data_IF_109279072619
#
_entry.id   IF_109279072619
#
_cell.length_a   1.000
_cell.length_b   1.000
_cell.length_c   1.000
_cell.angle_alpha   90.00
_cell.angle_beta   90.00
_cell.angle_gamma   90.00
#
_symmetry.space_group_name_H-M   'P 1'
#
loop_
_entity.id
_entity.type
_entity.pdbx_description
1 polymer ?
#
# COMPACT_ATOMS: atom_id res chain seq x y z
N UNK A 1 9.33 -6.24 19.81
CA UNK A 1 9.64 -5.42 18.68
C UNK A 1 11.19 -4.44 19.41
N UNK A 2 10.86 -3.43 20.47
CA UNK A 2 12.19 -2.57 21.00
C UNK A 2 13.49 -3.24 21.47
N UNK A 3 13.17 -4.44 22.02
CA UNK A 3 14.46 -5.40 22.01
C UNK A 3 15.14 -6.18 20.96
N UNK A 4 13.97 -6.45 20.08
CA UNK A 4 14.17 -6.68 18.65
C UNK A 4 15.00 -5.96 17.46
N UNK A 5 14.74 -4.62 17.43
CA UNK A 5 15.35 -3.44 17.26
C UNK A 5 16.48 -3.01 17.63
N UNK A 6 16.89 -2.97 19.08
CA UNK A 6 18.42 -2.33 19.92
C UNK A 6 19.27 -3.96 19.81
N UNK A 7 18.74 -5.47 19.82
CA UNK A 7 19.46 -6.30 18.96
C UNK A 7 19.99 -6.19 17.72
N UNK A 8 19.23 -5.82 16.64
CA UNK A 8 19.54 -5.80 15.27
C UNK A 8 20.46 -4.39 15.04
N UNK A 9 20.49 -3.55 15.94
CA UNK A 9 21.38 -2.55 15.70
C UNK A 9 23.18 -3.16 16.04
N UNK A 10 23.31 -4.17 17.38
CA UNK A 10 24.56 -4.84 17.84
C UNK A 10 25.22 -5.36 16.94
N UNK A 11 24.35 -5.78 15.13
CA UNK A 11 24.73 -6.33 14.38
C UNK A 11 25.31 -5.56 13.11
N UNK A 12 26.61 -4.98 12.69
CA UNK A 12 27.48 -4.31 11.89
C UNK A 12 26.56 -4.93 10.89
N UNK A 13 26.26 -5.65 9.95
CA UNK A 13 25.53 -5.30 8.46
C UNK A 13 24.27 -5.11 8.68
N UNK A 14 23.32 -5.06 9.67
CA UNK A 14 22.31 -5.18 9.82
C UNK A 14 21.99 -3.11 10.09
N UNK A 15 22.96 -2.68 10.75
CA UNK A 15 22.88 -1.41 11.45
C UNK A 15 22.84 -1.07 9.96
N UNK A 16 23.90 -1.32 9.12
CA UNK A 16 24.47 -0.75 7.70
C UNK A 16 23.01 -0.65 7.20
N UNK A 17 22.34 -1.50 6.98
CA UNK A 17 21.31 -1.22 6.11
C UNK A 17 20.46 -0.90 6.48
N UNK A 18 19.78 -0.75 8.15
CA UNK A 18 19.21 0.17 8.70
C UNK A 18 19.24 1.86 8.43
N UNK A 19 20.87 2.07 8.67
CA UNK A 19 21.21 3.10 8.05
C UNK A 19 21.08 3.75 6.87
N UNK A 20 20.90 2.87 5.96
CA UNK A 20 20.99 2.83 4.37
C UNK A 20 19.51 3.08 3.94
N UNK A 21 18.25 2.71 4.71
CA UNK A 21 17.19 2.44 4.15
C UNK A 21 16.98 4.20 5.20
N UNK A 22 16.90 4.71 6.21
CA UNK A 22 16.77 5.71 7.28
C UNK A 22 17.78 7.00 6.10
N UNK A 23 19.21 6.64 5.42
CA UNK A 23 19.82 7.86 4.77
C UNK A 23 17.98 7.67 3.16
N UNK A 24 18.07 6.83 2.67
CA UNK A 24 16.76 6.88 1.84
C UNK A 24 15.74 7.99 1.71
N UNK A 25 14.66 7.21 3.39
CA UNK A 25 14.01 8.08 3.72
C UNK A 25 14.15 9.20 3.94
N UNK A 26 15.55 9.85 4.63
CA UNK A 26 15.65 11.18 4.38
C UNK A 26 16.30 11.77 3.26
N UNK A 27 15.83 11.56 2.05
CA UNK A 27 16.56 11.91 0.69
C UNK A 27 14.91 11.90 -0.20
N UNK A 28 14.30 10.77 0.32
CA UNK A 28 12.43 11.07 0.07
C UNK A 28 11.93 13.01 0.78
N UNK A 29 12.29 12.60 2.37
CA UNK A 29 11.72 13.83 3.01
C UNK A 29 12.38 15.11 1.94
N UNK A 30 13.81 14.75 1.97
CA UNK A 30 14.67 16.85 1.26
C UNK A 30 13.23 16.61 -0.27
N UNK A 31 13.22 15.94 -1.03
CA UNK A 31 12.38 15.89 -2.29
C UNK A 31 10.98 15.98 -1.88
N UNK A 32 10.12 15.64 -1.10
CA UNK A 32 9.19 16.03 -0.59
C UNK A 32 8.87 17.37 -0.40
N UNK A 33 9.42 17.94 -0.32
CA UNK A 33 9.60 19.36 0.03
C UNK A 33 9.84 20.53 -1.06
N UNK A 34 11.15 19.85 -2.11
CA UNK A 34 11.47 20.79 -3.02
C UNK A 34 9.81 20.99 -4.09
N UNK A 35 10.07 22.57 -4.14
CA UNK A 35 8.83 22.81 -5.34
C UNK A 35 9.00 22.72 -6.37
N UNK A 36 8.49 22.43 -7.22
CA UNK A 36 8.42 22.40 -8.73
C UNK A 36 8.47 23.90 -9.85
N UNK A 37 9.44 23.71 -10.06
CA UNK A 37 9.35 25.26 -11.05
C UNK A 37 8.15 25.56 -11.84
N UNK A 38 8.21 27.10 -11.77
CA UNK A 38 6.44 27.71 -12.08
C UNK A 38 5.61 27.17 -11.70
N UNK A 39 5.24 26.84 -11.03
CA UNK A 39 4.58 26.31 -9.45
C UNK A 39 4.07 26.81 -8.34
N UNK A 40 3.25 27.66 -8.16
CA UNK A 40 3.13 28.43 -6.80
C UNK A 40 1.55 28.24 -6.11
N UNK A 41 1.73 27.42 -5.23
CA UNK A 41 0.89 26.85 -4.51
C UNK A 41 1.25 27.50 -3.02
N UNK A 42 0.38 28.71 -2.51
CA UNK A 42 0.75 29.63 -1.68
C UNK A 42 -0.75 28.65 -0.50
N UNK A 43 -0.62 28.02 0.33
CA UNK A 43 -1.59 27.42 1.47
C UNK A 43 -2.07 26.18 1.41
N UNK A 44 -1.72 25.53 -0.25
CA UNK A 44 -1.91 24.02 -0.05
C UNK A 44 -3.46 24.11 -0.93
N UNK A 45 -3.53 23.09 -1.99
CA UNK A 45 -4.46 22.54 -3.00
C UNK A 45 -5.90 22.17 -2.19
N UNK A 46 -5.64 22.04 -1.35
CA UNK A 46 -6.55 21.29 -0.02
C UNK A 46 -6.89 22.31 0.87
N UNK A 47 -7.55 23.37 0.32
CA UNK A 47 -8.19 24.36 1.58
C UNK A 47 -9.16 23.62 2.30
N UNK A 48 -9.94 23.49 1.47
CA UNK A 48 -11.54 22.90 2.55
C UNK A 48 -11.57 21.32 2.97
N UNK A 49 -11.27 20.86 4.35
CA UNK A 49 -11.73 19.49 4.72
C UNK A 49 -13.19 18.78 4.12
N UNK A 50 -13.74 19.13 3.43
CA UNK A 50 -14.81 18.73 2.56
C UNK A 50 -14.48 18.03 1.30
N UNK A 51 -13.33 19.65 1.12
CA UNK A 51 -12.74 18.97 -0.86
C UNK A 51 -12.69 17.45 -0.88
N UNK A 52 -13.10 16.98 -1.85
CA UNK A 52 -12.86 15.68 -2.54
C UNK A 52 -11.84 14.50 -1.80
N UNK A 53 -12.69 13.66 -0.93
CA UNK A 53 -11.76 12.33 -0.02
C UNK A 53 -10.89 11.96 -1.34
N UNK A 54 -10.64 11.88 -2.36
CA UNK A 54 -9.72 11.34 -3.02
C UNK A 54 -8.28 12.31 -3.37
N UNK A 55 -8.82 13.52 -2.64
CA UNK A 55 -7.55 14.50 -2.96
C UNK A 55 -6.68 14.35 -1.74
N UNK A 56 -7.24 14.30 -0.78
CA UNK A 56 -7.16 14.56 0.51
C UNK A 56 -6.51 12.93 0.82
N UNK A 57 -6.70 11.77 0.14
CA UNK A 57 -6.22 10.00 0.05
C UNK A 57 -4.82 10.58 -0.74
N UNK A 58 -4.56 11.02 -1.70
CA UNK A 58 -3.70 11.02 -2.65
C UNK A 58 -2.37 11.95 -1.57
N UNK A 59 -2.89 13.37 -1.14
CA UNK A 59 -2.03 13.93 -0.52
C UNK A 59 -1.35 13.35 1.18
N UNK A 60 -2.44 11.96 1.10
CA UNK A 60 -1.94 11.34 2.82
C UNK A 60 -0.74 10.55 1.97
N UNK A 61 -1.02 9.54 0.97
CA UNK A 61 -0.17 8.64 0.46
C UNK A 61 1.24 9.03 0.15
N UNK A 62 1.55 10.57 -0.57
CA UNK A 62 2.38 11.66 -0.78
C UNK A 62 3.21 12.48 0.45
N UNK A 63 2.46 12.18 1.52
CA UNK A 63 2.84 13.17 2.68
C UNK A 63 2.92 14.29 2.51
N UNK A 64 1.68 15.03 2.07
CA UNK A 64 1.40 16.47 1.45
C UNK A 64 2.46 16.83 0.12
N UNK A 65 3.09 15.95 -0.40
CA UNK A 65 3.98 16.73 -1.54
C UNK A 65 2.89 16.88 -2.86
N UNK A 66 1.46 15.80 -2.93
CA UNK A 66 0.59 16.31 -4.22
C UNK A 66 -0.49 17.71 -3.34
N UNK A 67 -0.36 18.05 -2.23
CA UNK A 67 -1.29 19.01 -1.59
C UNK A 67 -0.59 20.58 -2.19
N UNK A 68 1.16 20.39 -1.96
CA UNK A 68 2.02 21.30 -2.28
C UNK A 68 2.68 21.75 -3.71
N UNK A 69 2.37 20.93 -4.68
CA UNK A 69 2.98 20.72 -6.11
C UNK A 69 4.32 20.46 -5.84
N UNK A 70 4.31 19.63 -4.86
CA UNK A 70 6.34 19.48 -4.59
C UNK A 70 6.72 18.77 -6.00
N UNK A 71 7.88 18.34 -5.90
CA UNK A 71 8.49 17.38 -7.33
C UNK A 71 8.13 15.85 -7.02
N UNK A 72 7.98 15.33 -5.89
CA UNK A 72 7.31 14.17 -5.61
C UNK A 72 5.94 13.77 -5.11
N UNK A 73 5.20 14.58 -5.57
CA UNK A 73 3.62 15.10 -5.90
C UNK A 73 3.01 13.92 -6.53
N UNK A 74 3.11 12.82 -7.26
CA UNK A 74 3.02 11.87 -7.96
C UNK A 74 3.49 10.47 -7.07
N UNK A 75 4.53 11.04 -6.26
CA UNK A 75 4.99 9.63 -5.12
C UNK A 75 5.40 8.27 -6.58
N UNK A 76 5.01 7.51 -5.63
CA UNK A 76 5.19 5.98 -6.00
C UNK A 76 3.83 5.78 -6.17
N UNK A 77 2.72 6.50 -6.75
CA UNK A 77 1.23 5.57 -7.27
C UNK A 77 1.28 5.17 -8.52
N UNK A 78 2.01 5.48 -9.61
CA UNK A 78 2.13 5.43 -10.54
C UNK A 78 2.65 3.77 -10.99
N UNK A 79 4.16 3.88 -10.03
CA UNK A 79 4.68 2.47 -10.49
C UNK A 79 3.61 1.10 -9.24
N UNK A 80 2.75 1.39 -8.16
CA UNK A 80 2.19 0.96 -7.63
C UNK A 80 0.92 0.42 -9.12
N UNK A 81 0.56 1.37 -9.45
CA UNK A 81 -0.65 1.29 -10.65
C UNK A 81 0.14 0.13 -11.53
N UNK A 82 1.16 0.56 -11.96
CA UNK A 82 1.82 -0.47 -13.37
C UNK A 82 2.29 -1.47 -12.98
N UNK A 83 2.12 -2.26 -11.90
CA UNK A 83 2.81 -3.34 -11.26
C UNK A 83 1.36 -4.35 -10.86
N UNK A 84 0.33 -3.39 -10.28
CA UNK A 84 -1.10 -4.23 -10.17
C UNK A 84 -1.48 -4.80 -11.47
N UNK A 85 -1.52 -3.63 -12.81
CA UNK A 85 -1.76 -3.76 -14.14
C UNK A 85 -0.68 -5.41 -14.76
N UNK A 86 0.61 -5.18 -14.50
CA UNK A 86 0.88 -6.13 -15.06
C UNK A 86 0.69 -7.60 -14.32
N UNK A 87 0.64 -7.34 -12.98
CA UNK A 87 0.65 -8.93 -12.34
C UNK A 87 -1.03 -9.06 -12.92
N UNK A 88 -1.68 -8.35 -12.96
CA UNK A 88 -3.24 -9.08 -13.63
C UNK A 88 -3.12 -9.24 -15.20
N UNK A 89 -2.42 -8.18 -16.13
CA UNK A 89 -1.94 -8.99 -17.47
C UNK A 89 -1.18 -10.50 -17.34
N UNK A 90 -0.23 -10.72 -16.12
CA UNK A 90 0.55 -12.19 -16.18
C UNK A 90 -0.49 -13.37 -16.61
N UNK A 91 -1.34 -13.14 -15.74
CA UNK A 91 -2.84 -14.28 -15.36
C UNK A 91 -3.58 -14.20 -17.15
N UNK A 92 -3.72 -12.80 -17.28
CA UNK A 92 -4.24 -12.91 -19.01
C UNK A 92 -3.82 -13.25 -19.92
N UNK A 93 -2.15 -12.78 -19.81
CA UNK A 93 -1.48 -13.27 -21.29
C UNK A 93 -0.75 -14.49 -20.67
N UNK A 94 -1.11 -15.27 -22.08
CA UNK A 94 0.04 -16.42 -21.87
C UNK A 94 1.61 -16.44 -21.79
N UNK A 95 1.70 -15.47 -22.42
CA UNK A 95 3.50 -15.05 -22.70
C UNK A 95 3.78 -14.33 -21.41
N UNK A 96 3.00 -13.73 -20.81
CA UNK A 96 3.75 -13.16 -20.09
C UNK A 96 3.70 -13.98 -18.65
N UNK A 97 2.65 -14.83 -18.40
CA UNK A 97 2.37 -16.43 -17.48
C UNK A 97 3.72 -16.98 -17.89
N UNK A 98 4.37 -17.55 -18.65
CA UNK A 98 5.51 -17.92 -19.29
C UNK A 98 6.82 -17.44 -18.35
N UNK A 99 6.83 -16.20 -18.62
CA UNK A 99 7.82 -15.52 -18.46
C UNK A 99 7.60 -15.74 -16.58
N UNK A 100 6.41 -15.21 -15.98
CA UNK A 100 6.17 -15.56 -14.63
C UNK A 100 7.24 -16.82 -14.10
N UNK A 101 7.40 -17.61 -15.06
CA UNK A 101 7.17 -19.17 -14.22
C UNK A 101 8.77 -19.54 -14.98
N UNK A 102 9.48 -18.66 -16.02
CA UNK A 102 10.76 -18.95 -16.33
C UNK A 102 12.04 -18.46 -15.16
N UNK A 103 11.58 -18.20 -13.35
CA UNK A 103 12.17 -18.31 -13.09
C UNK A 103 12.97 -16.83 -12.39
N UNK A 104 14.40 -16.71 -12.05
CA UNK A 104 15.13 -15.28 -12.03
C UNK A 104 14.87 -14.26 -13.32
N UNK A 105 15.45 -14.68 -14.52
CA UNK A 105 15.49 -13.86 -15.94
C UNK A 105 13.86 -13.47 -15.98
N UNK A 106 13.07 -14.54 -16.03
CA UNK A 106 11.55 -14.03 -16.17
C UNK A 106 11.18 -12.75 -15.12
N UNK A 107 11.16 -13.08 -13.80
CA UNK A 107 10.81 -12.01 -12.70
C UNK A 107 11.69 -10.46 -13.34
N UNK A 108 13.31 -10.64 -13.73
CA UNK A 108 13.80 -9.41 -14.43
C UNK A 108 13.32 -8.71 -15.53
N UNK A 109 12.62 -9.78 -16.34
CA UNK A 109 12.12 -8.96 -17.52
C UNK A 109 10.59 -8.10 -17.22
N UNK A 110 10.13 -8.89 -16.28
CA UNK A 110 9.13 -8.79 -15.87
C UNK A 110 8.93 -7.19 -14.83
N UNK A 111 9.76 -7.17 -14.13
CA UNK A 111 10.17 -6.08 -13.40
C UNK A 111 10.51 -4.85 -14.32
N UNK A 112 11.50 -4.76 -15.58
CA UNK A 112 12.00 -4.15 -16.77
C UNK A 112 10.24 -3.35 -17.23
N UNK A 113 9.63 -4.25 -17.46
CA UNK A 113 8.25 -3.84 -18.11
C UNK A 113 7.34 -2.95 -17.18
N UNK A 114 7.44 -3.64 -16.06
CA UNK A 114 6.87 -3.32 -14.90
C UNK A 114 7.40 -1.49 -14.77
N UNK A 115 8.79 -1.18 -14.88
CA UNK A 115 9.37 -0.12 -15.24
C UNK A 115 9.13 1.01 -16.06
N UNK A 116 9.04 0.31 -17.18
CA UNK A 116 8.38 1.22 -18.02
C UNK A 116 7.14 1.58 -18.35
N UNK A 117 6.04 0.80 -18.39
CA UNK A 117 4.79 0.74 -18.16
C UNK A 117 4.60 2.06 -16.98
N UNK A 118 5.51 1.65 -15.74
CA UNK A 118 5.46 2.77 -14.76
C UNK A 118 5.68 4.60 -15.18
N UNK A 119 6.44 4.48 -15.64
CA UNK A 119 6.98 5.85 -16.66
C UNK A 119 6.52 6.28 -17.36
N UNK A 120 5.66 5.73 -17.98
CA UNK A 120 4.28 6.11 -19.09
C UNK A 120 2.94 6.13 -18.17
N UNK A 121 2.93 6.00 -16.90
CA UNK A 121 1.80 5.68 -16.19
C UNK A 121 1.83 7.27 -15.74
N UNK A 122 3.28 7.44 -15.04
CA UNK A 122 3.46 8.81 -14.51
C UNK A 122 3.67 9.82 -15.32
N UNK A 123 4.05 9.92 -16.88
CA UNK A 123 4.21 10.98 -17.76
C UNK A 123 2.41 11.38 -18.26
N UNK A 124 1.31 10.14 -18.18
CA UNK A 124 0.31 10.68 -18.02
C UNK A 124 -0.67 11.13 -17.01
N UNK A 125 -0.42 10.78 -15.63
CA UNK A 125 -0.75 11.09 -14.24
C UNK A 125 -0.45 12.71 -14.39
N UNK A 126 1.18 13.20 -14.42
CA UNK A 126 1.59 14.33 -14.31
C UNK A 126 1.40 15.00 -15.65
N UNK A 127 0.99 14.87 -16.57
CA UNK A 127 -0.16 15.55 -17.20
C UNK A 127 -1.44 15.90 -17.23
N UNK A 128 -2.18 15.15 -16.39
CA UNK A 128 -2.66 15.44 -16.06
C UNK A 128 -3.14 16.20 -14.49
N UNK A 129 -1.95 16.14 -13.52
CA UNK A 129 -2.17 17.16 -12.59
C UNK A 129 -1.50 18.18 -13.42
N UNK A 130 -1.18 18.43 -14.21
CA UNK A 130 -0.45 19.62 -15.08
C UNK A 130 -1.63 20.70 -15.38
N UNK A 131 -2.83 20.06 -16.05
CA UNK A 131 -3.68 20.57 -16.57
C UNK A 131 -4.81 20.96 -15.41
N UNK A 132 -4.89 20.20 -13.81
CA UNK A 132 -5.57 20.26 -12.92
C UNK A 132 -5.09 22.06 -12.37
N UNK A 133 -3.84 21.84 -12.10
CA UNK A 133 -3.09 23.23 -11.51
C UNK A 133 -3.43 24.07 -12.46
N UNK A 134 -3.35 24.17 -13.78
CA UNK A 134 -3.79 25.37 -14.86
C UNK A 134 -4.49 25.56 -14.83
N UNK A 135 -6.06 24.63 -14.14
CA UNK A 135 -7.51 25.14 -14.21
C UNK A 135 -7.78 25.96 -12.84
N UNK A 136 -6.40 26.00 -11.83
CA UNK A 136 -6.95 26.73 -10.52
C UNK A 136 -6.21 27.82 -10.34
N UNK A 137 -5.07 28.15 -11.64
CA UNK A 137 -4.45 29.42 -11.63
C UNK A 137 -2.82 29.35 -10.61
N UNK A 138 -2.94 28.27 -10.60
CA UNK A 138 -1.83 28.17 -9.85
C UNK A 138 -0.01 28.33 -10.61
N UNK A 139 -0.44 28.32 -11.72
CA UNK A 139 0.88 28.92 -12.36
C UNK A 139 1.77 29.90 -11.66
N UNK A 140 2.88 30.42 -12.39
CA UNK A 140 3.63 32.02 -11.59
C UNK A 140 3.13 32.40 -13.83
N UNK A 141 2.93 33.08 -12.79
CA UNK A 141 2.62 34.36 -14.21
C UNK A 141 3.68 35.28 -14.37
N UNK A 142 3.80 35.83 -15.81
CA UNK A 142 5.12 36.72 -16.18
C UNK A 142 5.03 38.00 -15.21
N UNK A 143 5.99 38.60 -15.21
CA UNK A 143 6.92 39.86 -14.27
C UNK A 143 5.10 40.95 -14.30
N UNK A 144 4.44 41.14 -15.41
CA UNK A 144 3.12 41.81 -15.40
C UNK A 144 2.02 41.19 -15.42
N UNK A 145 1.70 40.27 -14.31
CA UNK A 145 0.93 38.98 -14.08
C UNK A 145 0.31 38.62 -15.21
N UNK A 146 0.33 38.64 -16.40
CA UNK A 146 -0.33 38.17 -17.46
C UNK A 146 0.16 36.08 -17.54
N UNK A 147 -0.58 35.34 -17.92
CA UNK A 147 -0.03 33.69 -17.98
C UNK A 147 0.70 33.82 -19.52
N UNK A 148 1.76 33.25 -18.64
CA UNK A 148 2.42 32.93 -20.60
C UNK A 148 1.89 31.79 -21.89
N UNK A 149 2.62 32.75 -22.64
CA UNK A 149 1.16 32.63 -24.25
C UNK A 149 2.83 32.19 -25.05
N UNK A 150 2.41 31.35 -26.05
CA UNK A 150 3.25 31.05 -27.25
C UNK A 150 4.49 30.00 -26.54
N UNK A 151 5.61 30.23 -27.09
CA UNK A 151 6.72 29.12 -26.67
C UNK A 151 6.72 29.20 -25.81
N UNK A 152 6.96 30.22 -24.32
CA UNK A 152 7.36 30.22 -22.51
C UNK A 152 5.99 29.01 -22.47
N UNK A 153 5.07 29.49 -22.97
CA UNK A 153 3.48 28.29 -22.15
C UNK A 153 3.76 26.95 -22.58
N UNK A 154 3.97 26.34 -23.66
CA UNK A 154 4.75 24.60 -24.08
C UNK A 154 6.00 24.28 -22.85
N UNK A 155 7.15 25.61 -23.11
CA UNK A 155 8.27 25.18 -22.15
C UNK A 155 7.44 25.09 -20.67
N UNK A 156 7.08 26.19 -19.88
CA UNK A 156 6.14 26.16 -18.80
C UNK A 156 5.91 24.44 -18.63
N UNK A 157 4.62 23.82 -19.75
CA UNK A 157 4.08 22.93 -19.37
C UNK A 157 4.81 21.86 -19.81
N UNK A 158 5.66 21.19 -20.36
CA UNK A 158 6.72 20.76 -20.52
C UNK A 158 7.65 20.45 -19.52
N UNK A 159 8.28 21.56 -18.89
CA UNK A 159 9.25 21.82 -17.34
C UNK A 159 8.26 20.96 -16.48
N UNK A 160 7.14 21.05 -16.49
CA UNK A 160 6.59 20.66 -15.13
C UNK A 160 6.24 19.28 -15.07
N UNK A 161 5.79 18.99 -16.22
CA UNK A 161 5.44 16.99 -16.75
C UNK A 161 7.16 16.78 -16.32
N UNK A 162 7.25 17.57 -16.87
CA UNK A 162 8.85 15.79 -17.22
C UNK A 162 9.90 16.32 -15.33
N UNK A 163 9.61 17.83 -14.49
CA UNK A 163 9.69 17.22 -13.48
C UNK A 163 8.85 16.22 -12.61
N UNK A 164 7.87 16.01 -12.37
CA UNK A 164 6.94 15.64 -12.15
C UNK A 164 6.98 14.12 -12.33
N UNK A 165 7.40 13.60 -13.65
CA UNK A 165 7.95 12.36 -14.26
C UNK A 165 8.47 11.71 -13.54
N UNK A 166 9.90 12.91 -13.54
CA UNK A 166 11.40 12.45 -13.29
C UNK A 166 11.31 12.12 -11.47
N UNK A 167 10.40 13.01 -10.95
CA UNK A 167 10.44 12.92 -9.25
C UNK A 167 9.51 11.08 -9.25
N UNK A 168 8.89 11.33 -9.84
CA UNK A 168 8.18 9.80 -9.83
C UNK A 168 9.09 8.54 -10.03
N UNK A 169 9.93 8.51 -11.05
CA UNK A 169 10.86 7.45 -11.28
C UNK A 169 11.99 8.09 -10.96
N UNK A 170 12.59 8.94 -9.99
CA UNK A 170 13.20 8.81 -8.91
C UNK A 170 13.08 8.04 -7.57
N UNK A 171 11.50 8.10 -7.04
CA UNK A 171 11.22 7.47 -6.02
C UNK A 171 11.18 5.96 -6.39
N UNK A 172 10.63 5.54 -7.32
CA UNK A 172 10.70 4.23 -7.92
C UNK A 172 12.31 3.64 -7.74
N UNK A 173 13.34 4.33 -8.53
CA UNK A 173 14.26 3.90 -8.12
C UNK A 173 14.96 3.89 -6.42
N UNK A 174 14.59 4.73 -5.81
CA UNK A 174 14.80 4.77 -4.49
C UNK A 174 14.36 3.45 -4.20
N UNK A 175 12.88 3.21 -4.00
CA UNK A 175 12.41 1.92 -3.52
C UNK A 175 13.05 0.48 -3.86
N UNK A 176 13.82 0.47 -5.12
CA UNK A 176 14.24 -0.44 -5.22
C UNK A 176 15.98 -0.23 -4.74
N UNK A 177 16.22 0.61 -4.76
CA UNK A 177 17.49 0.67 -3.57
C UNK A 177 17.51 0.51 -2.34
N UNK A 178 16.49 0.51 -1.97
CA UNK A 178 15.81 -0.21 -0.32
C UNK A 178 15.52 -1.72 -0.38
N UNK A 179 15.11 -2.14 -1.73
CA UNK A 179 14.58 -3.88 -1.85
C UNK A 179 16.49 -4.62 -1.69
N UNK A 180 17.10 -3.76 -2.45
CA UNK A 180 18.52 -4.22 -3.22
C UNK A 180 19.50 -4.41 -1.43
N UNK A 181 19.29 -2.57 -1.03
CA UNK A 181 20.24 -2.59 -0.18
C UNK A 181 20.16 -2.41 1.04
N UNK A 182 18.53 -2.19 1.56
CA UNK A 182 17.83 -2.23 2.43
C UNK A 182 17.80 -3.35 3.58
N UNK A 183 16.38 -2.64 4.11
CA UNK A 183 15.44 -3.63 5.01
C UNK A 183 14.36 -3.37 4.76
N UNK A 184 13.49 -4.51 4.23
CA UNK A 184 12.02 -4.16 4.32
C UNK A 184 11.58 -4.19 2.69
N UNK A 185 10.49 -3.82 2.16
CA UNK A 185 10.20 -3.72 1.27
C UNK A 185 9.81 -1.92 1.15
N UNK A 186 10.85 -1.83 -0.09
CA UNK A 186 11.30 -0.73 -0.50
C UNK A 186 10.12 0.36 -0.83
N UNK A 187 9.30 -0.23 -1.53
CA UNK A 187 7.83 0.71 -1.51
C UNK A 187 6.87 0.61 -1.11
N UNK A 188 6.84 -0.04 0.40
CA UNK A 188 5.60 0.09 1.44
C UNK A 188 6.69 0.81 2.56
N UNK A 189 7.63 0.87 2.85
CA UNK A 189 8.78 1.85 3.40
C UNK A 189 8.38 3.11 3.10
N UNK A 190 8.72 3.67 1.71
CA UNK A 190 8.35 4.82 1.18
C UNK A 190 6.97 5.50 1.52
N UNK A 191 5.73 4.31 1.70
CA UNK A 191 4.44 4.72 1.50
C UNK A 191 4.24 5.30 3.40
N UNK A 192 5.15 4.24 4.09
CA UNK A 192 5.27 4.21 5.31
C UNK A 192 5.92 5.85 6.10
N UNK A 193 6.63 5.92 5.21
CA UNK A 193 7.32 7.05 5.41
C UNK A 193 6.39 8.76 4.79
N UNK A 194 6.01 8.43 4.46
CA UNK A 194 4.52 9.53 3.90
C UNK A 194 3.71 9.58 4.62
N UNK A 195 3.13 8.41 5.09
CA UNK A 195 2.15 8.66 6.21
C UNK A 195 2.62 9.14 7.44
N UNK A 196 3.75 8.35 7.78
CA UNK A 196 4.07 9.33 8.95
C UNK A 196 4.51 10.54 9.37
N UNK A 197 4.84 10.90 8.23
CA UNK A 197 5.29 12.29 7.87
C UNK A 197 3.83 13.37 8.13
N UNK A 198 2.93 12.49 7.96
CA UNK A 198 1.94 13.31 8.07
C UNK A 198 0.84 13.44 9.44
N UNK A 199 1.11 12.02 10.59
CA UNK A 199 0.88 12.21 12.00
C UNK A 199 0.58 13.50 12.54
N UNK A 200 1.97 14.25 12.72
CA UNK A 200 1.94 15.87 13.54
C UNK A 200 0.80 16.44 13.36
N UNK A 201 0.35 16.56 11.68
CA UNK A 201 -0.38 17.63 11.04
C UNK A 201 -1.70 17.26 11.21
N UNK A 202 -1.98 15.60 11.07
CA UNK A 202 -3.58 15.05 11.55
C UNK A 202 -3.77 15.00 12.90
N UNK A 203 -2.95 14.93 14.35
CA UNK A 203 -2.92 15.56 15.46
C UNK A 203 -3.15 16.54 15.79
N UNK A 204 -2.98 17.59 15.29
CA UNK A 204 -2.68 19.17 15.48
C UNK A 204 -4.26 19.27 14.22
N UNK A 205 -5.02 18.85 13.51
CA UNK A 205 -5.90 18.93 12.84
C UNK A 205 -7.40 18.70 14.33
N UNK A 206 -7.13 17.77 14.74
CA UNK A 206 -8.04 16.89 15.67
C UNK A 206 -7.70 17.84 17.21
N UNK A 207 -6.61 18.68 17.33
CA UNK A 207 -6.75 19.56 18.69
C UNK A 207 -7.58 20.43 18.20
N UNK A 208 -7.28 20.92 16.70
CA UNK A 208 -8.37 22.21 16.28
C UNK A 208 -9.81 22.10 16.06
N UNK A 209 -10.19 20.68 16.51
CA UNK A 209 -11.62 20.43 16.29
C UNK A 209 -12.12 20.56 17.77
N UNK A 210 -11.36 20.03 18.80
CA UNK A 210 -11.50 20.19 20.20
C UNK A 210 -11.25 21.88 20.57
N UNK A 211 -10.78 23.15 19.92
CA UNK A 211 -11.32 24.12 20.56
C UNK A 211 -12.22 25.13 19.70
N UNK A 212 -13.01 24.30 18.55
CA UNK A 212 -14.36 24.65 18.55
C UNK A 212 -15.48 24.00 19.70
N UNK A 213 -15.19 23.37 20.62
CA UNK A 213 -15.87 23.58 21.77
C UNK A 213 -17.34 22.50 21.45
N UNK A 214 -18.63 22.18 22.26
CA UNK A 214 -19.78 21.81 21.41
C UNK A 214 -19.52 19.74 21.64
N UNK A 215 -20.31 19.74 20.62
CA UNK A 215 -20.39 18.25 20.18
C UNK A 215 -18.58 17.54 19.97
N UNK A 216 -17.57 18.44 19.77
CA UNK A 216 -16.45 17.94 19.44
C UNK A 216 -15.92 17.32 20.36
N UNK A 217 -16.28 17.52 21.86
CA UNK A 217 -15.23 17.80 23.02
C UNK A 217 -15.62 15.96 23.15
N UNK A 218 -16.63 15.15 22.49
CA UNK A 218 -17.24 14.30 22.92
C UNK A 218 -16.43 13.14 21.74
N UNK A 219 -16.54 13.80 20.13
CA UNK A 219 -16.17 13.04 18.94
C UNK A 219 -14.50 13.28 18.92
N UNK A 220 -13.90 13.97 19.31
CA UNK A 220 -12.70 13.88 19.04
C UNK A 220 -11.73 12.56 20.12
N UNK A 221 -12.34 12.51 21.31
CA UNK A 221 -11.87 11.67 22.38
C UNK A 221 -12.29 9.84 21.59
N UNK A 222 -13.39 10.10 21.23
CA UNK A 222 -13.87 8.62 20.89
C UNK A 222 -13.04 8.16 19.31
N UNK A 223 -12.97 9.57 18.73
CA UNK A 223 -12.04 9.24 17.42
C UNK A 223 -10.61 8.74 17.76
N UNK A 224 -9.98 9.28 19.06
CA UNK A 224 -8.29 8.73 19.30
C UNK A 224 -8.60 7.13 19.98
N UNK A 225 -9.68 7.04 20.43
CA UNK A 225 -9.90 5.64 21.06
C UNK A 225 -9.84 4.36 20.23
N UNK A 226 -10.97 4.70 19.53
CA UNK A 226 -11.44 4.36 17.62
C UNK A 226 -9.79 4.01 17.16
N UNK A 227 -9.32 5.22 17.02
CA UNK A 227 -7.68 4.58 16.03
C UNK A 227 -7.40 3.79 16.83
N UNK A 228 -6.67 3.90 18.22
CA UNK A 228 -5.89 2.59 18.68
C UNK A 228 -6.52 1.23 18.91
N UNK A 229 -7.77 1.06 19.41
CA UNK A 229 -8.66 0.14 19.02
C UNK A 229 -8.24 0.05 17.60
N UNK A 230 -8.13 0.22 16.57
CA UNK A 230 -8.37 -0.12 15.46
C UNK A 230 -6.44 -0.59 14.33
N UNK A 231 -5.64 -0.36 15.48
CA UNK A 231 -3.95 -0.36 15.30
C UNK A 231 -4.41 -1.77 16.28
N UNK A 232 -4.58 -1.84 17.26
CA UNK A 232 -4.59 -3.12 18.29
C UNK A 232 -5.18 -4.26 17.49
N UNK A 233 -6.87 -4.08 16.56
CA UNK A 233 -7.36 -5.10 16.10
C UNK A 233 -6.31 -5.63 14.42
N UNK A 234 -5.62 -4.50 13.96
CA UNK A 234 -4.85 -4.79 13.08
C UNK A 234 -3.68 -5.78 13.37
N UNK A 235 -2.99 -5.56 14.13
CA UNK A 235 -1.96 -6.44 15.11
C UNK A 235 -2.31 -7.56 15.09
N UNK A 236 -3.53 -7.73 15.98
CA UNK A 236 -3.91 -9.18 16.21
C UNK A 236 -4.65 -9.72 14.99
N UNK A 237 -5.49 -8.99 13.88
CA UNK A 237 -5.68 -9.72 12.52
C UNK A 237 -4.20 -9.81 11.78
N UNK A 238 -3.08 -9.95 11.97
CA UNK A 238 -1.51 -10.16 10.79
C UNK A 238 -0.98 -10.58 11.56
N UNK A 239 -1.33 -11.29 13.14
CA UNK A 239 -0.92 -12.19 14.08
C UNK A 239 -1.43 -13.18 14.18
N UNK A 240 -2.63 -13.55 14.01
CA UNK A 240 -3.61 -14.75 13.72
C UNK A 240 -3.11 -15.49 12.40
N UNK A 241 -2.85 -17.05 13.05
CA UNK A 241 -2.48 -17.67 11.81
C UNK A 241 -3.39 -19.05 12.52
N UNK A 242 -3.67 -20.05 11.25
CA UNK A 242 -4.52 -21.32 11.52
C UNK A 242 -3.04 -22.19 11.51
N UNK A 243 -2.80 -23.60 12.24
CA UNK A 243 -1.78 -23.93 12.57
C UNK A 243 -2.56 -25.56 12.03
N UNK A 244 -1.99 -26.14 10.58
CA UNK A 244 -2.26 -27.25 10.35
C UNK A 244 -0.90 -28.11 10.95
N UNK A 245 -1.86 -28.97 11.18
CA UNK A 245 -0.49 -30.36 11.62
C UNK A 245 -0.49 -31.08 11.18
N UNK A 246 1.08 -31.49 10.27
CA UNK A 246 1.66 -32.41 9.79
C UNK A 246 2.63 -33.12 10.46
N UNK A 247 2.40 -34.45 10.25
CA UNK A 247 2.91 -35.93 10.72
C UNK A 247 4.25 -35.85 9.51
N UNK A 248 5.02 -35.78 10.22
CA UNK A 248 6.35 -36.49 8.99
C UNK A 248 6.72 -38.13 9.62
N UNK A 249 6.80 -39.03 8.93
CA UNK A 249 7.21 -40.02 8.68
C UNK A 249 8.70 -40.26 10.02
N UNK A 250 8.59 -41.35 10.81
CA UNK A 250 10.16 -41.43 11.32
C UNK A 250 11.21 -42.68 10.46
N UNK A 251 11.87 -41.89 10.38
CA UNK A 251 13.61 -42.60 9.33
C UNK A 251 14.66 -43.15 10.08
N UNK A 252 14.11 -44.51 10.02
CA UNK A 252 15.67 -45.49 11.09
C UNK A 252 16.61 -45.49 9.70
N UNK A 253 17.93 -44.54 10.56
CA UNK A 253 19.17 -44.86 9.79
C UNK A 253 19.70 -45.61 10.85
N UNK A 254 20.08 -46.77 10.69
CA UNK A 254 21.08 -47.81 11.29
C UNK A 254 19.69 -48.22 12.93
N UNK A 255 20.98 -48.10 14.02
CA UNK A 255 20.35 -47.95 15.36
C UNK A 255 19.51 -46.65 15.54
N UNK A 256 19.83 -45.51 15.24
CA UNK A 256 19.29 -44.42 15.82
C UNK A 256 17.56 -44.01 14.87
N UNK A 257 16.92 -43.54 15.09
CA UNK A 257 15.41 -42.92 15.10
C UNK A 257 15.83 -41.41 14.40
N UNK A 258 15.62 -41.18 13.42
CA UNK A 258 15.79 -40.15 13.17
C UNK A 258 14.05 -39.83 12.91
N UNK A 259 13.97 -38.11 12.58
CA UNK A 259 12.05 -37.61 12.82
C UNK A 259 11.03 -37.70 13.53
N UNK A 260 10.20 -37.73 12.65
CA UNK A 260 8.81 -37.77 13.84
C UNK A 260 8.65 -36.78 14.71
N UNK A 261 8.84 -35.61 14.57
CA UNK A 261 8.72 -34.17 15.09
C UNK A 261 6.83 -34.25 14.38
N UNK A 262 6.15 -33.52 15.32
CA UNK A 262 4.81 -33.66 15.00
C UNK A 262 5.56 -31.86 14.70
N UNK A 263 4.86 -31.26 13.56
CA UNK A 263 5.15 -29.43 12.85
C UNK A 263 3.75 -29.49 12.77
N UNK A 264 3.72 -28.05 12.67
CA UNK A 264 2.76 -27.28 12.26
C UNK A 264 2.97 -26.77 11.10
N UNK A 265 2.06 -26.46 10.18
CA UNK A 265 2.52 -25.56 8.69
C UNK A 265 1.56 -24.04 9.28
N UNK A 266 1.79 -23.09 9.50
CA UNK A 266 0.87 -21.96 10.24
C UNK A 266 0.84 -21.18 9.09
N UNK A 267 -0.64 -21.34 8.77
CA UNK A 267 -1.02 -19.98 7.51
C UNK A 267 -1.55 -19.10 8.02
N UNK A 268 -1.30 -18.05 7.73
CA UNK A 268 -1.78 -16.41 8.33
C UNK A 268 -3.34 -16.54 7.53
N UNK A 269 -4.21 -15.81 8.58
CA UNK A 269 -5.42 -15.45 8.58
C UNK A 269 -5.39 -14.25 7.03
N UNK A 270 -4.27 -13.03 7.57
CA UNK A 270 -4.34 -12.37 6.34
C UNK A 270 -3.12 -12.62 5.62
N UNK A 271 -3.16 -13.37 4.48
CA UNK A 271 -2.26 -14.42 3.50
C UNK A 271 -1.92 -13.04 2.91
N UNK A 272 -2.67 -12.29 2.13
CA UNK A 272 -2.71 -11.53 1.11
C UNK A 272 -1.73 -9.90 1.62
N UNK A 273 -1.69 -9.76 2.87
CA UNK A 273 -1.33 -8.53 3.48
C UNK A 273 -2.41 -7.46 3.08
N UNK A 274 -1.66 -6.43 2.63
CA UNK A 274 -2.12 -5.10 2.53
C UNK A 274 -2.51 -4.94 0.95
N UNK A 275 -2.14 -5.75 0.01
CA UNK A 275 -2.11 -5.90 -1.10
C UNK A 275 -3.56 -5.46 -1.71
N UNK A 276 -4.92 -6.31 -1.50
CA UNK A 276 -5.87 -5.92 -2.00
C UNK A 276 -6.55 -4.57 -1.78
N UNK A 277 -6.39 -4.31 -0.54
CA UNK A 277 -6.62 -2.89 -0.10
C UNK A 277 -5.97 -1.77 -1.18
N UNK A 278 -4.96 -1.63 -1.39
CA UNK A 278 -4.05 -1.11 -2.19
C UNK A 278 -4.91 -0.95 -3.73
N UNK A 279 -4.93 -2.70 -3.93
CA UNK A 279 -5.53 -2.68 -6.02
C UNK A 279 -6.91 -1.62 -5.73
N UNK A 280 -7.42 -2.13 -4.45
CA UNK A 280 -9.20 -1.69 -4.63
C UNK A 280 -9.22 -0.04 -4.60
N UNK A 281 -8.29 0.33 -3.48
CA UNK A 281 -8.11 2.00 -3.59
C UNK A 281 -7.93 2.24 -5.06
N UNK A 282 -6.95 1.46 -5.47
CA UNK A 282 -6.18 2.36 -6.93
C UNK A 282 -7.31 2.17 -7.81
N UNK A 283 -7.70 1.12 -8.11
CA UNK A 283 -9.24 0.95 -9.27
C UNK A 283 -9.93 2.01 -9.05
N UNK A 284 -10.66 2.21 -7.31
CA UNK A 284 -11.31 2.97 -7.34
C UNK A 284 -11.24 4.57 -7.32
N UNK A 285 -9.44 4.82 -7.37
CA UNK A 285 -9.08 6.42 -7.93
C UNK A 285 -9.31 6.64 -9.13
N UNK A 286 -9.30 5.77 -10.06
CA UNK A 286 -9.58 5.90 -11.36
C UNK A 286 -10.28 6.36 -12.30
N UNK A 287 -11.37 6.43 -12.18
CA UNK A 287 -12.52 7.30 -12.54
C UNK A 287 -12.71 9.44 -11.58
N UNK A 288 -12.37 9.25 -10.46
CA UNK A 288 -11.69 10.46 -10.36
C UNK A 288 -10.85 11.44 -10.68
N UNK A 289 -9.63 10.19 -11.06
CA UNK A 289 -8.79 10.78 -11.79
C UNK A 289 -9.07 11.13 -12.94
N UNK A 290 -9.77 10.51 -13.92
CA UNK A 290 -10.47 10.88 -15.52
C UNK A 290 -11.53 11.88 -15.17
N UNK A 291 -11.92 12.53 -13.89
CA UNK A 291 -12.88 13.78 -13.82
C UNK A 291 -11.95 14.71 -13.89
N UNK A 292 -10.74 14.63 -13.52
CA UNK A 292 -9.92 16.07 -13.55
C UNK A 292 -9.83 16.65 -14.77
N UNK A 293 -9.77 15.86 -15.88
CA UNK A 293 -9.62 15.77 -16.97
C UNK A 293 -10.72 16.57 -18.29
N UNK A 294 -12.18 15.84 -17.86
CA UNK A 294 -13.39 16.06 -18.32
C UNK A 294 -14.15 16.97 -17.34
N UNK A 295 -14.53 18.36 -18.06
CA UNK A 295 -15.49 19.04 -17.95
C UNK A 295 -16.93 18.51 -17.72
N UNK A 296 -16.95 18.46 -16.09
CA UNK A 296 -18.65 17.79 -16.37
C UNK A 296 -19.55 18.58 -16.25
N UNK A 297 -20.98 18.81 -16.81
CA UNK A 297 -22.25 19.85 -16.97
C UNK A 297 -22.30 19.30 -15.81
N UNK A 298 -22.88 20.02 -15.05
CA UNK A 298 -23.75 19.81 -13.46
C UNK A 298 -25.13 19.37 -14.17
N UNK A 299 -25.60 18.00 -13.32
CA UNK A 299 -26.70 17.56 -13.72
C UNK A 299 -27.04 16.31 -14.80
N UNK A 300 -25.84 15.97 -15.61
CA UNK A 300 -25.81 15.09 -16.59
C UNK A 300 -25.40 13.63 -16.11
N UNK A 301 -25.93 12.97 -17.01
CA UNK A 301 -25.41 11.25 -16.48
C UNK A 301 -24.06 11.32 -16.12
N UNK A 302 -22.91 11.65 -16.72
CA UNK A 302 -21.74 11.98 -16.41
C UNK A 302 -21.57 12.30 -14.83
N UNK A 303 -22.40 13.36 -14.44
CA UNK A 303 -21.86 14.19 -13.20
C UNK A 303 -22.88 13.18 -12.32
N UNK A 304 -23.52 12.10 -12.11
CA UNK A 304 -24.24 11.41 -11.61
C UNK A 304 -23.36 10.06 -11.30
N UNK A 305 -23.00 9.40 -12.51
CA UNK A 305 -21.70 8.10 -12.17
C UNK A 305 -20.50 8.75 -11.48
N UNK A 306 -19.92 9.71 -12.17
CA UNK A 306 -18.73 10.42 -10.90
C UNK A 306 -18.74 10.50 -9.49
N UNK A 307 -20.26 10.83 -9.19
CA UNK A 307 -20.91 11.00 -7.41
C UNK A 307 -20.80 9.89 -6.82
N UNK A 308 -20.74 8.53 -7.82
CA UNK A 308 -21.30 7.58 -6.94
C UNK A 308 -19.39 6.81 -6.71
N UNK A 309 -18.13 7.55 -7.37
CA UNK A 309 -16.95 7.47 -6.71
C UNK A 309 -16.56 8.28 -5.65
N UNK A 310 -17.47 9.36 -5.76
CA UNK A 310 -17.35 9.84 -3.90
C UNK A 310 -17.49 9.47 -2.74
N UNK A 311 -16.44 9.36 -1.62
CA UNK A 311 -16.13 8.59 -0.70
C UNK A 311 -17.44 8.47 0.34
N UNK A 312 -17.62 10.01 -0.26
CA UNK A 312 -19.10 10.40 1.00
C UNK A 312 -20.50 9.39 0.42
N UNK A 313 -20.54 8.88 -0.48
CA UNK A 313 -21.27 8.30 -1.33
C UNK A 313 -21.37 6.65 -0.89
N UNK A 314 -22.58 5.91 -0.44
CA UNK A 314 -22.54 5.01 0.36
C UNK A 314 -22.11 3.50 -0.78
N UNK A 315 -22.47 3.75 -2.17
CA UNK A 315 -22.31 2.90 -2.92
C UNK A 315 -20.89 2.89 -3.14
N UNK A 316 -19.73 4.08 -2.46
CA UNK A 316 -18.38 3.88 -2.85
C UNK A 316 -18.38 2.75 -2.19
N UNK A 317 -18.69 2.74 -1.01
CA UNK A 317 -18.29 2.18 0.43
C UNK A 317 -18.78 0.32 -0.26
N UNK A 318 -19.39 0.39 -0.57
CA UNK A 318 -19.96 -1.50 -1.31
C UNK A 318 -19.15 -1.92 -2.03
N UNK A 319 -18.80 -1.05 -3.40
CA UNK A 319 -17.83 -1.54 -4.13
C UNK A 319 -16.20 -1.60 -3.86
N UNK A 320 -16.01 -0.70 -2.89
CA UNK A 320 -14.93 -0.63 -2.51
C UNK A 320 -14.68 -2.29 -1.23
N UNK A 321 -15.93 -2.69 -0.49
CA UNK A 321 -16.11 -3.95 0.07
C UNK A 321 -15.91 -5.36 -1.09
N UNK A 322 -16.47 -4.76 -2.44
CA UNK A 322 -16.53 -6.01 -3.31
C UNK A 322 -14.92 -6.23 -3.87
N UNK A 323 -14.71 -4.79 -3.99
CA UNK A 323 -13.27 -5.19 -4.57
C UNK A 323 -12.28 -5.73 -3.44
N UNK A 324 -12.16 -5.56 -2.29
CA UNK A 324 -10.98 -5.91 -1.05
C UNK A 324 -11.54 -7.38 -1.39
N UNK A 325 -12.38 -7.96 -1.20
CA UNK A 325 -12.64 -9.35 -1.61
C UNK A 325 -12.46 -9.85 -2.94
N UNK A 326 -12.62 -9.74 -3.64
CA UNK A 326 -12.19 -9.82 -5.15
C UNK A 326 -10.86 -9.88 -5.24
N UNK A 327 -10.62 -8.95 -4.55
CA UNK A 327 -8.54 -8.93 -4.78
C UNK A 327 -7.89 -9.82 -3.67
N UNK A 328 -8.54 -10.03 -2.93
CA UNK A 328 -8.11 -11.10 -1.69
C UNK A 328 -7.92 -12.14 -2.39
N UNK A 329 -9.23 -12.86 -3.07
CA UNK A 329 -9.36 -13.90 -3.49
C UNK A 329 -8.08 -14.12 -4.44
N UNK A 330 -8.34 -13.77 -5.86
CA UNK A 330 -7.23 -12.66 -6.84
C UNK A 330 -6.26 -13.02 -6.49
N UNK A 331 -5.42 -12.88 -5.42
CA UNK A 331 -4.23 -12.64 -4.81
C UNK A 331 -4.06 -14.17 -4.13
N UNK A 332 -4.55 -14.32 -3.80
CA UNK A 332 -4.36 -15.22 -3.06
C UNK A 332 -4.59 -16.39 -3.63
N UNK A 333 -4.73 -16.70 -4.93
CA UNK A 333 -4.99 -17.50 -5.70
C UNK A 333 -3.31 -17.66 -6.96
N UNK A 334 -3.33 -16.17 -6.74
CA UNK A 334 -1.82 -16.13 -7.61
C UNK A 334 -0.56 -16.96 -6.67
N UNK A 335 -0.78 -16.34 -5.45
CA UNK A 335 0.36 -16.35 -4.15
C UNK A 335 0.71 -17.72 -3.46
N UNK A 336 -0.47 -18.63 -4.12
CA UNK A 336 -0.26 -19.71 -3.49
C UNK A 336 -0.75 -20.88 -4.40
N UNK A 337 -0.34 -21.86 -4.55
CA UNK A 337 -0.19 -23.03 -5.17
C UNK A 337 -0.43 -24.16 -4.37
N UNK A 338 -2.12 -24.62 -4.25
CA UNK A 338 -2.24 -25.81 -3.36
C UNK A 338 -1.44 -27.28 -3.45
N UNK A 339 -1.56 -27.35 -4.75
CA UNK A 339 -0.91 -28.63 -5.35
C UNK A 339 0.00 -28.44 -5.63
N UNK A 340 1.14 -27.77 -5.42
CA UNK A 340 2.54 -27.78 -5.10
C UNK A 340 3.24 -27.63 -3.38
N UNK A 341 1.94 -27.09 -2.60
CA UNK A 341 2.66 -27.51 -1.15
C UNK A 341 1.57 -28.78 -0.60
N UNK A 342 0.84 -29.07 -1.74
CA UNK A 342 0.63 -30.75 -0.68
C UNK A 342 1.75 -31.34 -1.52
N UNK A 343 2.16 -31.12 -2.71
CA UNK A 343 3.32 -32.37 -3.17
C UNK A 343 4.77 -31.86 -2.52
N UNK A 344 5.19 -30.69 -1.83
CA UNK A 344 6.28 -30.27 -0.97
C UNK A 344 5.96 -31.25 0.36
N UNK A 345 5.39 -31.47 1.05
CA UNK A 345 4.76 -32.11 2.35
C UNK A 345 4.93 -32.92 2.08
N UNK A 346 4.38 -34.40 0.43
CA UNK A 346 4.69 -35.57 -0.13
C UNK A 346 6.21 -35.62 -0.07
N UNK A 347 6.91 -34.36 -0.60
CA UNK A 347 8.31 -35.02 -0.66
C UNK A 347 8.92 -35.29 0.37
N UNK A 348 8.38 -34.39 1.42
CA UNK A 348 9.02 -34.37 2.40
C UNK A 348 8.94 -35.83 3.43
N UNK A 349 8.07 -36.48 3.19
CA UNK A 349 7.53 -38.03 3.36
C UNK A 349 6.69 -37.47 5.06
N UNK A 350 5.98 -36.33 5.05
CA UNK A 350 5.14 -35.01 5.46
C UNK A 350 3.40 -35.98 4.88
N UNK A 351 2.59 -36.00 6.21
CA UNK A 351 1.20 -36.49 5.95
C UNK A 351 0.18 -35.27 7.25
N UNK A 352 -0.64 -34.84 6.34
CA UNK A 352 -1.71 -34.10 7.28
C UNK A 352 -2.83 -35.64 7.97
N UNK A 353 -2.62 -35.62 9.36
CA UNK A 353 -3.58 -36.96 10.25
C UNK A 353 -4.69 -36.72 9.61
N UNK A 354 -5.11 -37.86 9.24
CA UNK A 354 -6.49 -38.51 8.89
C UNK A 354 -6.94 -37.75 7.32
N UNK A 355 -5.61 -37.39 6.68
CA UNK A 355 -6.38 -37.20 5.25
C UNK A 355 -5.10 -37.74 4.57
N UNK A 356 -5.22 -38.74 3.10
CA UNK A 356 -4.53 -39.59 1.95
C UNK A 356 -3.74 -38.51 1.23
N UNK A 357 -1.81 -38.46 1.54
CA UNK A 357 -1.44 -37.94 0.76
C UNK A 357 -1.84 -37.92 -0.86
N UNK A 358 -1.71 -36.84 -1.35
CA UNK A 358 -1.87 -35.95 -2.74
C UNK A 358 -2.98 -35.64 -2.70
N UNK A 359 -4.10 -35.61 -3.58
CA UNK A 359 -5.20 -34.68 -4.64
C UNK A 359 -5.85 -34.55 -3.06
N UNK A 360 -6.37 -35.47 -2.45
CA UNK A 360 -6.93 -35.36 -0.86
C UNK A 360 -6.37 -33.89 -0.28
N UNK A 361 -5.15 -33.87 0.19
CA UNK A 361 -4.34 -33.16 0.55
C UNK A 361 -4.55 -31.95 0.29
N UNK A 362 -4.36 -31.53 -1.20
CA UNK A 362 -4.31 -30.20 -2.28
C UNK A 362 -5.84 -30.00 -1.91
N UNK A 363 -6.91 -30.92 -1.88
CA UNK A 363 -8.31 -30.28 -1.85
C UNK A 363 -8.56 -29.85 -0.69
N UNK A 364 -8.12 -30.26 0.77
CA UNK A 364 -8.01 -30.30 1.95
C UNK A 364 -7.49 -28.14 1.94
N UNK A 365 -6.29 -28.67 2.14
CA UNK A 365 -5.62 -27.29 1.38
C UNK A 365 -5.95 -25.86 0.74
N UNK A 366 -6.76 -26.10 -0.17
CA UNK A 366 -7.44 -25.47 -0.68
C UNK A 366 -8.58 -24.78 -0.37
N UNK A 367 -9.90 -25.84 0.71
CA UNK A 367 -10.83 -25.87 1.16
C UNK A 367 -10.75 -24.31 2.26
N UNK A 368 -8.93 -24.98 2.96
CA UNK A 368 -8.51 -23.80 4.26
C UNK A 368 -8.07 -22.24 3.61
N UNK A 369 -7.53 -22.57 2.73
CA UNK A 369 -6.57 -21.40 2.02
C UNK A 369 -8.09 -20.67 1.86
N UNK A 370 -9.67 -20.88 0.88
CA UNK A 370 -10.42 -20.61 0.95
C UNK A 370 -10.91 -19.74 1.91
N UNK A 371 -11.41 -20.55 2.87
CA UNK A 371 -11.90 -19.86 3.91
C UNK A 371 -11.26 -18.98 5.20
N UNK A 372 -10.12 -19.07 5.05
CA UNK A 372 -9.24 -18.02 5.41
C UNK A 372 -9.10 -16.83 5.12
N UNK A 373 -8.75 -16.96 3.60
CA UNK A 373 -8.94 -15.71 2.31
C UNK A 373 -10.42 -14.58 2.84
N UNK A 374 -11.13 -15.57 2.82
CA UNK A 374 -12.46 -15.06 3.24
C UNK A 374 -12.59 -14.22 4.11
N UNK A 375 -11.99 -14.68 5.70
CA UNK A 375 -12.32 -14.24 7.17
C UNK A 375 -11.35 -13.20 6.58
N UNK A 376 -9.98 -13.08 6.23
CA UNK A 376 -8.71 -12.56 6.14
C UNK A 376 -9.77 -11.07 5.23
N UNK A 377 -10.46 -11.05 3.97
CA UNK A 377 -10.69 -10.21 3.46
C UNK A 377 -12.21 -9.52 4.15
N UNK A 378 -13.01 -10.00 5.20
CA UNK A 378 -13.79 -9.35 5.92
C UNK A 378 -13.20 -8.66 6.99
N UNK A 379 -12.03 -9.15 7.91
CA UNK A 379 -11.58 -8.24 8.85
C UNK A 379 -10.81 -6.98 8.31
N UNK A 380 -10.39 -7.34 6.85
CA UNK A 380 -9.66 -6.07 5.76
C UNK A 380 -10.87 -5.24 5.74
N UNK A 381 -12.07 -5.66 4.77
CA UNK A 381 -12.68 -4.71 4.50
C UNK A 381 -13.19 -3.89 5.29
N UNK A 382 -13.57 -4.54 6.88
CA UNK A 382 -14.09 -3.95 8.01
C UNK A 382 -13.27 -2.64 8.57
N UNK A 383 -11.66 -2.59 9.09
CA UNK A 383 -11.08 -1.48 8.58
C UNK A 383 -10.81 -0.39 8.06
N UNK A 384 -10.69 -1.52 6.27
CA UNK A 384 -10.85 -0.20 5.26
C UNK A 384 -11.83 0.64 4.92
N UNK A 385 -13.33 0.07 5.63
CA UNK A 385 -14.70 0.96 5.26
C UNK A 385 -14.92 1.84 6.90
N UNK A 386 -14.35 1.56 8.30
CA UNK A 386 -13.76 2.36 9.25
C UNK A 386 -14.16 3.80 9.30
N UNK A 387 -13.19 4.32 8.36
CA UNK A 387 -13.07 5.71 8.46
C UNK A 387 -14.41 6.62 7.73
N UNK A 388 -14.57 5.78 6.59
CA UNK A 388 -15.88 6.16 5.62
C UNK A 388 -16.97 6.00 6.72
N UNK A 389 -17.15 4.83 7.20
CA UNK A 389 -18.61 5.07 8.34
C UNK A 389 -18.47 6.23 9.19
N UNK A 390 -17.41 6.19 9.80
CA UNK A 390 -17.01 7.32 10.88
C UNK A 390 -17.45 8.56 10.20
N UNK A 391 -17.12 9.04 8.74
CA UNK A 391 -16.75 10.40 8.38
C UNK A 391 -18.94 10.39 8.21
N UNK A 392 -19.33 9.03 7.80
CA UNK A 392 -21.32 9.14 7.34
C UNK A 392 -21.18 9.57 8.62
N UNK A 393 -21.20 9.18 9.61
CA UNK A 393 -22.02 8.77 11.37
C UNK A 393 -21.91 10.41 11.44
N UNK A 394 -20.80 10.65 11.69
CA UNK A 394 -20.29 12.11 11.71
C UNK A 394 -21.08 13.17 11.32
N UNK A 395 -21.40 13.05 10.23
CA UNK A 395 -21.65 13.84 8.85
C UNK A 395 -23.15 13.95 9.44
N UNK A 396 -23.55 12.96 9.68
CA UNK A 396 -25.42 12.71 10.15
C UNK A 396 -25.76 14.01 11.27
N UNK A 397 -24.93 13.48 12.41
CA UNK A 397 -24.86 15.00 13.27
C UNK A 397 -24.64 15.87 13.39
N UNK A 398 -24.21 16.29 12.12
CA UNK A 398 -23.79 18.11 11.67
C UNK A 398 -22.46 18.29 12.28
N UNK A 399 -21.43 17.83 12.51
CA UNK A 399 -20.06 18.02 13.08
C UNK A 399 -19.21 16.69 12.59
N UNK A 400 -19.62 16.76 10.71
CA UNK A 400 -18.00 16.14 10.21
C UNK A 400 -16.82 16.20 10.88
N UNK A 401 -16.12 15.05 11.08
CA UNK A 401 -14.86 15.03 11.46
C UNK A 401 -14.32 14.11 10.44
N UNK A 402 -13.65 14.71 9.49
CA UNK A 402 -12.82 13.74 8.27
C UNK A 402 -11.85 13.51 9.19
N UNK A 403 -11.14 11.78 9.95
CA UNK A 403 -10.41 11.22 9.81
C UNK A 403 -9.31 11.48 8.93
N UNK A 404 -8.56 12.14 9.04
CA UNK A 404 -7.35 12.38 7.52
C UNK A 404 -6.85 11.26 7.98
N UNK A 405 -6.57 10.34 8.96
CA UNK A 405 -6.06 8.76 8.77
C UNK A 405 -7.16 7.65 7.94
N UNK A 406 -7.13 7.57 7.03
CA UNK A 406 -7.79 6.44 6.29
C UNK A 406 -7.64 5.27 6.81
N UNK A 407 -8.43 4.50 6.54
CA UNK A 407 -8.28 3.20 7.37
C UNK A 407 -7.21 2.13 6.21
N UNK A 408 -6.99 2.69 4.87
CA UNK A 408 -5.89 2.05 4.31
C UNK A 408 -4.69 2.97 4.99
N UNK A 409 -4.42 3.85 5.36
CA UNK A 409 -2.95 4.55 5.88
C UNK A 409 -2.67 3.92 7.23
N UNK A 410 -3.72 3.20 7.81
CA UNK A 410 -3.33 2.53 9.22
C UNK A 410 -3.16 1.09 9.08
N UNK A 411 -3.40 0.68 8.19
CA UNK A 411 -3.09 -0.35 7.85
C UNK A 411 -1.69 -0.59 7.32
N UNK A 412 -1.36 0.19 6.36
CA UNK A 412 -0.33 0.21 5.58
C UNK A 412 0.87 0.49 6.57
N UNK A 413 0.83 1.37 7.32
CA UNK A 413 1.64 1.83 8.39
C UNK A 413 2.01 0.24 10.05
N UNK A 414 0.66 0.06 10.34
CA UNK A 414 1.08 -1.28 11.01
C UNK A 414 1.79 -2.50 10.37
N UNK A 415 0.85 -2.47 9.24
CA UNK A 415 1.24 -4.08 8.27
C UNK A 415 2.81 -3.70 7.99
N UNK A 416 3.31 -2.26 7.51
CA UNK A 416 4.72 -2.43 7.15
C UNK A 416 5.69 -2.43 8.39
N UNK A 417 5.68 -2.11 9.31
CA UNK A 417 5.82 -1.97 10.28
C UNK A 417 6.16 -3.09 10.98
N UNK A 418 5.08 -4.09 11.12
CA UNK A 418 5.47 -5.96 11.62
C UNK A 418 6.02 -6.33 10.27
N UNK A 419 5.87 -6.21 8.95
CA UNK A 419 6.63 -7.07 8.49
C UNK A 419 8.30 -6.87 8.45
N UNK A 420 8.13 -5.10 8.55
CA UNK A 420 9.75 -5.02 8.94
C UNK A 420 10.49 -5.46 9.99
N UNK A 421 9.71 -5.64 10.93
CA UNK A 421 10.12 -6.07 11.88
C UNK A 421 10.56 -7.95 12.27
N UNK A 422 9.45 -8.19 11.62
CA UNK A 422 9.67 -9.68 11.19
C UNK A 422 10.57 -10.39 10.31
N UNK A 423 10.93 -9.33 9.23
CA UNK A 423 11.76 -9.41 8.39
C UNK A 423 13.54 -9.35 9.03
N UNK A 424 13.54 -8.75 10.11
CA UNK A 424 14.87 -8.26 10.65
C UNK A 424 14.91 -9.45 11.58
N UNK A 425 14.23 -9.94 12.58
CA UNK A 425 13.96 -11.39 13.37
C UNK A 425 14.48 -12.55 12.83
N UNK A 426 13.85 -12.61 11.53
CA UNK A 426 14.16 -13.42 10.43
C UNK A 426 15.94 -13.58 9.79
N UNK A 427 16.10 -12.11 9.58
CA UNK A 427 17.58 -12.14 9.38
C UNK A 427 18.88 -12.19 10.38
N UNK A 428 18.42 -11.78 11.52
CA UNK A 428 19.15 -12.74 12.90
C UNK A 428 19.44 -13.60 12.66
N UNK A 429 18.03 -14.55 13.02
CA UNK A 429 18.49 -15.90 13.38
C UNK A 429 19.13 -17.18 12.21
N UNK A 430 19.05 -16.39 11.16
CA UNK A 430 20.00 -17.09 9.92
C UNK A 430 21.25 -16.63 10.33
N UNK A 431 21.61 -15.99 11.49
CA UNK A 431 23.06 -15.09 11.61
C UNK A 431 22.93 -16.17 12.73
N UNK A 432 22.40 -16.55 13.38
CA UNK A 432 22.88 -17.07 14.84
C UNK A 432 22.80 -18.72 14.31
N UNK A 433 22.52 -19.38 13.45
CA UNK A 433 22.57 -20.11 12.64
C UNK A 433 24.15 -20.79 12.30
N UNK A 434 24.76 -19.47 11.58
CA UNK A 434 26.07 -19.57 11.03
C UNK A 434 26.86 -19.95 11.65
N UNK A 435 26.78 -19.06 13.02
CA UNK A 435 28.07 -19.21 14.02
C UNK A 435 27.97 -20.55 14.72
N UNK A 436 27.27 -21.35 14.41
CA UNK A 436 27.27 -22.44 15.11
C UNK A 436 28.04 -23.47 13.71
N UNK A 437 28.49 -23.01 12.90
CA UNK A 437 28.92 -24.20 11.79
C UNK A 437 30.34 -23.43 11.26
N UNK A 438 30.93 -22.10 12.31
CA UNK A 438 32.50 -21.87 12.20
C UNK A 438 32.98 -22.18 13.49
#
# INVERSE_FOLDING_TARGET
>A
MIQTLINAWKVADLRKKILYTAFIILVFRIGAAIPVPFVEISGGLITDVNANNFMTYLSMMTGDAFNYGTLFAMSITPYINASIIIQLLTVAIPALEKLAKEGEEGRKKLSSITRYTSVALALMQSTAYFFYIRSRDYLTTDANGAKYTGFWAVFQALAIILCYTAGSTFIMWLGEQINEKGIGNGISIILFAGIVSRMPTTIYGLYTYLDKGGAYFAIVPIAAISLILMVAFIVWMDNAERRIPVQYAKRVVGRKMYGGQNTHMPIKVNMCGVLPIIFASSILSLPPTIQMFVKVKEGGFWAGFFKIFESTHWAYGIMYFVLIIFFAYFYAAIQYNPIEMANNIRKNSGAIPGIRPGKPTSDYITKVLSRLTLVGALLLSVVALYPILFSQITGAFKHQVSLSLGGTSVIILVGVALETVKQLESQMMMRQYKGFLD
#
